data_IF_980379982350
#
_entry.id   IF_980379982350
#
_cell.length_a   1.000
_cell.length_b   1.000
_cell.length_c   1.000
_cell.angle_alpha   90.00
_cell.angle_beta   90.00
_cell.angle_gamma   90.00
#
_symmetry.space_group_name_H-M   'P 1'
#
loop_
_entity.id
_entity.type
_entity.pdbx_description
1 polymer ?
#
# COMPACT_ATOMS: atom_id res chain seq x y z
N UNK A 1 -22.77 37.32 -46.11
CA UNK A 1 -21.46 37.72 -46.53
C UNK A 1 -20.76 37.51 -45.92
N UNK A 2 -19.10 37.05 -46.26
CA UNK A 2 -18.15 36.71 -45.56
C UNK A 2 -17.70 38.02 -45.13
N UNK A 3 -16.94 37.46 -43.89
CA UNK A 3 -16.30 38.01 -42.81
C UNK A 3 -14.51 36.87 -42.59
N UNK A 4 -13.46 37.65 -42.92
CA UNK A 4 -12.75 36.86 -42.76
C UNK A 4 -11.58 36.40 -41.65
N UNK A 5 -10.48 35.79 -42.10
CA UNK A 5 -9.66 34.76 -41.11
C UNK A 5 -8.68 35.55 -39.91
N UNK A 6 -8.29 35.33 -39.21
CA UNK A 6 -7.26 34.75 -38.31
C UNK A 6 -6.19 36.29 -37.77
N UNK A 7 -6.66 36.18 -36.42
CA UNK A 7 -4.97 35.93 -35.59
C UNK A 7 -5.27 36.67 -34.23
N UNK A 8 -4.62 35.74 -33.18
CA UNK A 8 -3.95 35.09 -31.89
C UNK A 8 -3.30 35.51 -30.88
N UNK A 9 -3.76 35.18 -30.02
CA UNK A 9 -3.68 35.08 -28.30
C UNK A 9 -4.25 35.93 -27.39
N UNK A 10 -4.31 34.96 -26.69
CA UNK A 10 -4.13 35.32 -25.37
C UNK A 10 -4.41 34.20 -24.50
N UNK A 11 -3.30 33.54 -23.87
CA UNK A 11 -3.29 32.37 -22.53
C UNK A 11 -4.27 32.87 -21.52
N UNK A 12 -5.19 31.95 -20.86
CA UNK A 12 -4.67 31.62 -19.86
C UNK A 12 -3.76 30.33 -19.32
N UNK A 13 -2.75 30.23 -18.62
CA UNK A 13 -2.41 29.34 -17.90
C UNK A 13 -3.30 28.39 -17.42
N UNK A 14 -3.70 27.28 -18.19
CA UNK A 14 -4.50 26.07 -17.55
C UNK A 14 -3.49 25.57 -16.83
N UNK A 15 -3.98 25.43 -15.39
CA UNK A 15 -3.41 23.88 -14.54
C UNK A 15 -3.54 23.04 -14.92
N UNK A 16 -2.14 21.97 -15.58
CA UNK A 16 -1.46 21.31 -15.70
C UNK A 16 -2.18 20.01 -14.10
N UNK A 17 -3.69 19.53 -14.15
CA UNK A 17 -3.62 18.48 -13.35
C UNK A 17 -2.82 17.35 -13.66
N UNK A 18 -1.97 16.81 -13.14
CA UNK A 18 -1.25 15.60 -13.50
C UNK A 18 -2.20 14.40 -13.09
N UNK A 19 -3.29 13.97 -13.98
CA UNK A 19 -4.02 12.88 -13.84
C UNK A 19 -2.84 11.71 -13.78
N UNK A 20 -2.29 11.61 -12.26
CA UNK A 20 -1.51 10.41 -11.85
C UNK A 20 -2.49 9.03 -11.57
N UNK A 21 -2.98 8.71 -13.38
CA UNK A 21 -3.85 7.45 -12.86
C UNK A 21 -2.79 6.32 -11.92
N UNK A 22 -3.28 6.53 -10.98
CA UNK A 22 -2.97 5.14 -9.68
C UNK A 22 -3.83 4.04 -10.67
N UNK A 23 -3.55 3.31 -11.17
CA UNK A 23 -3.85 2.35 -11.84
C UNK A 23 -3.79 1.14 -10.38
N UNK A 24 -5.09 1.21 -9.37
CA UNK A 24 -5.17 0.34 -8.55
C UNK A 24 -5.28 -1.18 -9.56
N UNK A 25 -4.53 -2.38 -8.77
CA UNK A 25 -4.57 -3.20 -9.73
C UNK A 25 -6.29 -3.79 -9.71
N UNK A 26 -6.45 -4.34 -10.42
CA UNK A 26 -8.10 -4.79 -10.81
C UNK A 26 -7.78 -6.41 -10.10
N UNK A 27 -8.63 -5.85 -8.94
CA UNK A 27 -8.74 -6.87 -8.19
C UNK A 27 -9.64 -8.68 -8.79
N UNK A 28 -8.96 -10.03 -8.23
CA UNK A 28 -9.55 -11.08 -8.21
C UNK A 28 -10.48 -10.76 -7.48
N UNK A 29 -11.57 -11.42 -7.48
CA UNK A 29 -12.83 -12.14 -6.66
C UNK A 29 -12.00 -12.69 -5.43
N UNK A 30 -12.36 -12.78 -4.52
CA UNK A 30 -12.36 -13.50 -2.81
C UNK A 30 -13.39 -14.82 -3.41
N UNK A 31 -12.53 -16.02 -3.00
CA UNK A 31 -13.14 -17.21 -2.87
C UNK A 31 -14.27 -16.64 -1.87
N UNK A 32 -15.49 -17.41 -1.53
CA UNK A 32 -16.17 -17.04 -0.09
C UNK A 32 -16.14 -17.93 0.71
N UNK A 33 -14.94 -18.01 1.50
CA UNK A 33 -14.76 -19.08 2.88
C UNK A 33 -13.57 -18.78 3.03
N UNK A 34 -13.21 -18.03 4.04
CA UNK A 34 -12.50 -18.31 5.38
C UNK A 34 -11.53 -18.26 5.90
N UNK A 35 -10.41 -17.93 5.32
CA UNK A 35 -8.42 -18.08 5.10
C UNK A 35 -8.17 -17.10 4.58
N UNK A 36 -7.24 -16.33 5.50
CA UNK A 36 -6.03 -15.32 5.45
C UNK A 36 -5.92 -15.87 3.87
N UNK A 37 -5.46 -14.76 2.78
CA UNK A 37 -5.30 -14.79 1.70
C UNK A 37 -4.22 -13.94 2.23
N UNK A 38 -2.22 -14.41 2.13
CA UNK A 38 -0.81 -13.22 2.37
C UNK A 38 -0.11 -13.90 1.44
N UNK A 39 -0.18 -12.16 0.67
CA UNK A 39 1.01 -12.01 -0.30
C UNK A 39 2.22 -11.35 0.28
N UNK A 40 3.18 -11.92 0.11
CA UNK A 40 4.45 -11.19 0.25
C UNK A 40 5.19 -11.12 -1.17
N UNK A 41 6.08 -10.28 -1.28
CA UNK A 41 6.57 -9.75 -2.38
C UNK A 41 7.81 -8.92 -1.79
N UNK A 42 9.16 -9.26 -2.54
CA UNK A 42 10.20 -8.64 -2.14
C UNK A 42 10.27 -7.28 -2.47
N UNK A 43 10.71 -6.17 -2.15
CA UNK A 43 10.74 -4.50 -2.80
C UNK A 43 12.01 -4.46 -2.87
N UNK A 44 13.71 -4.36 -3.89
CA UNK A 44 14.55 -4.15 -3.04
C UNK A 44 15.47 -4.97 -2.00
N UNK A 45 16.24 -4.35 -1.34
CA UNK A 45 16.30 -4.80 -0.19
C UNK A 45 15.26 -5.60 1.28
N UNK A 46 13.84 -4.35 0.88
CA UNK A 46 12.94 -4.92 1.65
C UNK A 46 11.74 -5.40 1.48
N UNK A 47 10.60 -5.78 2.18
CA UNK A 47 9.68 -6.80 1.53
C UNK A 47 8.50 -6.01 2.21
N UNK A 48 7.24 -6.43 1.20
CA UNK A 48 5.71 -5.83 1.64
C UNK A 48 4.99 -6.71 1.65
N UNK A 49 4.01 -7.15 2.13
CA UNK A 49 3.57 -8.21 3.10
C UNK A 49 1.65 -7.68 3.17
N UNK A 50 0.76 -8.03 2.26
CA UNK A 50 -0.27 -7.70 2.11
C UNK A 50 -1.22 -9.07 2.76
N UNK A 51 -2.10 -9.00 3.14
CA UNK A 51 -2.78 -10.12 4.46
C UNK A 51 -4.50 -9.81 3.72
N UNK A 52 -5.50 -10.26 3.55
CA UNK A 52 -6.60 -9.95 3.58
C UNK A 52 -7.25 -11.09 3.81
N UNK A 53 -8.87 -10.95 4.16
CA UNK A 53 -9.63 -11.35 5.03
C UNK A 53 -11.22 -10.67 4.78
N UNK A 54 -11.90 -11.10 3.57
CA UNK A 54 -13.69 -10.40 4.03
C UNK A 54 -13.07 -9.15 3.01
N UNK A 55 -13.57 -8.22 4.10
CA UNK A 55 -13.44 -6.84 3.59
C UNK A 55 -11.88 -6.24 4.45
N UNK A 56 -11.31 -7.00 5.25
CA UNK A 56 -10.22 -6.36 5.83
C UNK A 56 -9.15 -6.76 5.00
N UNK A 57 -8.07 -5.52 5.17
CA UNK A 57 -6.66 -5.76 4.52
C UNK A 57 -5.70 -5.51 5.72
N UNK A 58 -4.58 -5.87 5.80
CA UNK A 58 -3.56 -5.58 6.55
C UNK A 58 -2.36 -5.83 5.67
N UNK A 59 -1.71 -4.11 5.91
CA UNK A 59 -0.70 -4.37 4.48
C UNK A 59 0.54 -4.09 5.91
N UNK A 60 1.73 -4.38 5.70
CA UNK A 60 3.01 -3.88 6.14
C UNK A 60 3.94 -3.85 4.66
N UNK A 61 5.17 -2.72 4.86
CA UNK A 61 6.10 -2.49 3.78
C UNK A 61 7.45 -2.25 4.82
N UNK A 62 8.29 -2.68 4.31
CA UNK A 62 9.44 -2.06 4.98
C UNK A 62 10.32 -2.26 3.90
N UNK A 63 10.69 -0.57 3.85
CA UNK A 63 11.77 -0.21 2.97
C UNK A 63 12.88 -0.42 3.20
N UNK A 64 14.22 -0.86 3.21
CA UNK A 64 15.69 -0.94 3.49
C UNK A 64 16.69 -0.05 2.31
N UNK A 65 17.21 0.98 3.18
CA UNK A 65 18.04 1.70 2.34
C UNK A 65 19.63 1.68 2.74
N UNK A 66 20.78 1.60 2.65
CA UNK A 66 21.74 2.10 3.17
C UNK A 66 21.97 2.88 4.45
N UNK A 67 21.31 3.80 4.39
CA UNK A 67 20.86 4.98 5.26
C UNK A 67 20.34 4.58 6.46
N UNK A 68 19.05 4.07 6.25
CA UNK A 68 17.93 4.42 6.80
C UNK A 68 17.36 2.79 6.66
N UNK A 69 16.01 2.47 7.39
CA UNK A 69 14.76 1.81 7.16
C UNK A 69 13.37 2.24 7.47
N UNK A 70 12.10 2.23 6.37
CA UNK A 70 11.05 2.64 6.88
C UNK A 70 10.41 1.75 6.79
N UNK A 71 9.38 1.26 7.99
CA UNK A 71 8.57 0.37 8.20
C UNK A 71 7.00 1.39 8.12
N UNK A 72 5.98 0.58 7.35
CA UNK A 72 4.75 1.02 7.14
C UNK A 72 3.92 -0.15 7.44
N UNK A 73 2.90 0.16 8.04
CA UNK A 73 2.20 -0.81 8.91
C UNK A 73 0.13 -0.02 8.61
N UNK A 74 -0.10 -0.72 8.28
CA UNK A 74 -1.51 -0.50 7.72
C UNK A 74 -2.71 -1.08 8.25
N UNK A 75 -4.08 -1.31 8.86
CA UNK A 75 -4.89 -1.80 8.48
C UNK A 75 -6.46 -1.22 8.11
N UNK A 76 -7.00 -1.65 6.87
CA UNK A 76 -8.11 -1.13 6.63
C UNK A 76 -9.81 -2.26 6.75
N UNK A 77 -10.51 -1.76 7.36
CA UNK A 77 -12.10 -2.33 6.70
C UNK A 77 -12.52 -1.30 5.86
N UNK A 78 -12.82 -2.40 4.81
CA UNK A 78 -13.98 -2.08 3.75
C UNK A 78 -13.19 -0.74 3.13
N UNK A 79 -13.66 0.38 3.25
CA UNK A 79 -12.95 1.65 3.08
C UNK A 79 -12.49 2.55 3.93
N UNK A 80 -12.08 2.51 5.40
CA UNK A 80 -12.08 2.99 6.54
C UNK A 80 -10.22 2.39 7.11
N UNK A 81 -9.68 3.12 6.76
CA UNK A 81 -7.82 2.85 7.71
C UNK A 81 -8.42 3.22 9.18
N UNK A 82 -8.00 1.92 9.17
CA UNK A 82 -8.23 1.69 11.60
C UNK A 82 -7.14 1.75 11.62
N UNK A 83 -6.12 1.69 11.27
CA UNK A 83 -4.37 1.44 11.85
C UNK A 83 -3.80 2.66 10.13
N UNK A 84 -2.53 3.66 10.68
CA UNK A 84 -2.21 4.05 9.53
C UNK A 84 -0.53 4.57 10.04
N UNK A 85 0.22 3.42 10.16
CA UNK A 85 1.50 4.10 11.35
C UNK A 85 2.89 3.78 10.34
N UNK A 86 3.99 4.73 10.75
CA UNK A 86 4.90 4.71 9.74
C UNK A 86 5.88 4.58 11.07
N UNK A 87 7.06 3.62 10.68
CA UNK A 87 8.26 3.94 11.43
C UNK A 87 9.26 3.74 10.89
N UNK A 88 10.40 4.74 11.25
CA UNK A 88 11.79 5.10 10.68
C UNK A 88 12.60 5.02 11.70
N UNK A 89 14.14 3.77 11.52
CA UNK A 89 15.03 3.21 11.82
C UNK A 89 16.68 4.08 11.22
N UNK A 90 17.21 4.81 12.21
CA UNK A 90 18.37 5.14 11.91
C UNK A 90 19.18 4.30 10.91
N UNK A 91 19.39 3.41 10.76
CA UNK A 91 19.97 2.33 10.25
C UNK A 91 19.36 1.44 8.99
N UNK A 92 19.96 0.23 8.14
CA UNK A 92 20.06 -0.48 7.54
C UNK A 92 19.21 -1.66 8.51
N UNK A 93 17.83 -2.42 8.10
CA UNK A 93 17.66 -3.98 8.65
C UNK A 93 18.22 -4.98 7.82
N UNK A 94 18.95 -5.69 8.47
CA UNK A 94 19.57 -6.87 7.99
C UNK A 94 18.43 -7.89 7.23
N UNK A 95 18.21 -8.28 6.23
CA UNK A 95 17.52 -9.29 5.31
C UNK A 95 16.89 -10.14 6.51
N UNK A 96 17.28 -10.63 7.64
CA UNK A 96 16.67 -11.15 8.47
C UNK A 96 15.82 -10.93 9.73
N UNK A 97 16.47 -9.53 9.96
CA UNK A 97 15.39 -8.56 10.43
C UNK A 97 13.74 -8.35 10.13
N UNK A 98 14.45 -8.41 8.41
CA UNK A 98 13.24 -8.02 7.35
C UNK A 98 12.85 -8.81 7.56
N UNK A 99 12.67 -10.05 7.03
CA UNK A 99 11.95 -11.48 7.24
C UNK A 99 11.21 -11.63 8.31
N UNK A 100 12.11 -11.55 9.88
CA UNK A 100 11.29 -11.72 11.29
C UNK A 100 10.28 -11.09 11.83
N UNK A 101 10.45 -9.58 11.05
CA UNK A 101 9.37 -8.11 10.90
C UNK A 101 8.40 -9.24 10.08
N UNK A 102 7.90 -9.74 9.05
CA UNK A 102 7.10 -9.90 7.84
C UNK A 102 6.49 -10.84 8.70
N UNK A 103 7.55 -12.13 9.84
CA UNK A 103 6.82 -13.30 9.75
C UNK A 103 6.30 -13.16 10.96
N UNK A 104 6.42 -12.14 11.69
CA UNK A 104 5.96 -11.42 13.38
C UNK A 104 4.21 -10.84 12.89
N UNK A 105 4.40 -9.90 12.03
CA UNK A 105 3.50 -9.19 11.35
C UNK A 105 2.26 -10.40 10.73
N UNK A 106 2.72 -11.48 10.20
CA UNK A 106 1.53 -12.05 9.57
C UNK A 106 1.18 -13.04 10.68
N UNK A 107 2.04 -13.37 11.61
CA UNK A 107 1.66 -14.44 12.73
C UNK A 107 0.78 -13.76 13.94
N UNK A 108 0.63 -12.38 13.88
CA UNK A 108 0.43 -11.54 14.65
C UNK A 108 -1.57 -11.26 14.07
N UNK A 109 -1.35 -10.95 12.83
CA UNK A 109 -2.65 -10.96 12.53
C UNK A 109 -3.54 -12.06 12.28
N UNK A 110 -3.06 -13.15 11.75
CA UNK A 110 -3.49 -14.54 12.53
C UNK A 110 -4.04 -14.97 13.47
N UNK A 111 -3.20 -13.95 14.78
CA UNK A 111 -3.60 -14.33 15.87
C UNK A 111 -4.71 -13.29 16.47
N UNK A 112 -4.84 -12.54 15.87
CA UNK A 112 -6.08 -11.78 16.25
C UNK A 112 -7.10 -12.12 15.86
N UNK A 113 -7.48 -12.32 14.71
CA UNK A 113 -8.57 -13.23 14.25
C UNK A 113 -8.99 -14.52 15.06
N UNK A 114 -7.75 -15.01 15.71
CA UNK A 114 -8.78 -15.85 16.55
C UNK A 114 -8.35 -15.20 17.68
N UNK A 115 -8.24 -14.50 18.33
CA UNK A 115 -8.81 -13.89 19.77
C UNK A 115 -10.37 -13.03 19.70
N UNK A 116 -10.75 -12.90 18.04
CA UNK A 116 -12.22 -11.69 18.11
C UNK A 116 -13.26 -12.82 18.03
N UNK A 117 -13.14 -14.18 18.28
CA UNK A 117 -13.92 -15.29 18.27
C UNK A 117 -14.95 -15.25 19.37
N UNK A 118 -14.71 -14.44 20.80
CA UNK A 118 -15.48 -14.50 21.91
C UNK A 118 -16.94 -13.82 21.88
#
# INVERSE_FOLDING_TARGET
MNHPSRRVSMLPFAVLLLLFIWSAPARPADPPGGDYQVEITKKGLGKEAVIRKGDKEWFMMIEVTPENTVVIRQEKDKDVYLVDESETHDRAMTADEVNAAIDAFVNGVKSQGKLKKK
#
